data_IF_288052265780
#
_entry.id   IF_288052265780
#
_cell.length_a   1.000
_cell.length_b   1.000
_cell.length_c   1.000
_cell.angle_alpha   90.00
_cell.angle_beta   90.00
_cell.angle_gamma   90.00
#
_symmetry.space_group_name_H-M   'P 1'
#
loop_
_entity.id
_entity.type
_entity.pdbx_description
1 polymer ?
#
# COMPACT_ATOMS: atom_id res chain seq x y z
N UNK A 1 -19.88 -0.52 -14.84
CA UNK A 1 -19.58 -1.18 -13.52
C UNK A 1 -18.05 -0.08 -13.31
N UNK A 2 -17.87 1.12 -12.52
CA UNK A 2 -16.38 1.50 -13.02
C UNK A 2 -16.17 1.21 -12.20
N UNK A 3 -15.10 0.40 -12.49
CA UNK A 3 -13.49 -0.38 -11.93
C UNK A 3 -12.47 0.43 -11.55
N UNK A 4 -12.93 0.91 -10.29
CA UNK A 4 -12.21 1.68 -9.25
C UNK A 4 -10.96 0.59 -8.88
N UNK A 5 -9.64 0.40 -9.93
CA UNK A 5 -8.37 -0.09 -9.69
C UNK A 5 -7.81 0.20 -8.20
N UNK A 6 -8.61 -0.18 -6.86
CA UNK A 6 -7.63 0.27 -5.88
C UNK A 6 -6.39 -0.29 -5.69
N UNK A 7 -5.65 0.59 -5.41
CA UNK A 7 -3.79 0.35 -6.08
C UNK A 7 -3.65 -0.47 -4.61
N UNK A 8 -2.60 -1.49 -5.05
CA UNK A 8 -2.48 -2.74 -3.59
C UNK A 8 -0.67 -2.51 -3.50
N UNK A 9 -0.31 -2.42 -2.31
CA UNK A 9 0.90 -2.58 -1.43
C UNK A 9 1.56 -3.65 -0.93
N UNK A 10 2.49 -3.71 -1.47
CA UNK A 10 3.19 -5.15 -0.64
C UNK A 10 4.68 -4.20 -0.25
N UNK A 11 5.21 -4.75 1.06
CA UNK A 11 6.33 -4.34 2.10
C UNK A 11 7.76 -5.46 1.97
N UNK A 12 8.03 -6.15 1.09
CA UNK A 12 8.78 -7.09 0.97
C UNK A 12 9.94 -6.75 1.21
N UNK A 13 10.51 -5.43 1.28
CA UNK A 13 11.84 -4.99 2.11
C UNK A 13 11.64 -4.72 3.39
N UNK A 14 10.72 -4.90 4.55
CA UNK A 14 10.66 -4.75 5.52
C UNK A 14 10.55 -3.65 6.42
N UNK A 15 10.10 -2.38 5.52
CA UNK A 15 10.58 -0.77 5.36
C UNK A 15 9.54 -1.02 6.61
N UNK A 16 9.43 0.50 7.58
CA UNK A 16 9.47 0.66 8.79
C UNK A 16 7.76 2.39 8.03
N UNK A 17 8.32 2.81 6.67
CA UNK A 17 7.52 4.07 6.51
C UNK A 17 7.45 3.39 5.16
N UNK A 18 6.68 3.31 4.34
CA UNK A 18 6.23 3.59 2.92
C UNK A 18 5.08 4.73 2.77
N UNK A 19 5.91 5.52 1.56
CA UNK A 19 5.14 7.25 1.45
C UNK A 19 4.51 6.10 0.17
N UNK A 20 2.93 7.19 0.04
CA UNK A 20 2.08 6.73 -1.21
C UNK A 20 1.54 7.42 -1.86
N UNK A 21 1.34 7.80 -3.15
CA UNK A 21 0.53 8.71 -3.77
C UNK A 21 -1.18 8.85 -3.41
N UNK A 22 -1.40 8.03 -2.52
CA UNK A 22 -3.03 7.75 -2.11
C UNK A 22 -3.33 7.77 -0.84
N UNK A 23 -4.61 7.95 -1.12
CA UNK A 23 -5.07 7.70 0.68
C UNK A 23 -5.93 6.55 0.92
N UNK A 24 -6.50 5.97 -0.54
CA UNK A 24 -7.20 4.75 -0.14
C UNK A 24 -6.42 3.48 -1.20
N UNK A 25 -5.88 2.68 -0.23
CA UNK A 25 -5.17 1.44 -1.29
C UNK A 25 -5.47 -0.27 -0.27
N UNK A 26 -5.10 -0.77 -0.74
CA UNK A 26 -5.15 -2.68 -0.11
C UNK A 26 -3.61 -2.67 0.38
N UNK A 27 -3.50 -3.30 1.44
CA UNK A 27 -2.10 -3.70 1.96
C UNK A 27 -2.17 -4.68 1.75
N UNK A 28 -0.97 -5.77 1.13
CA UNK A 28 -1.36 -7.30 0.99
C UNK A 28 -0.02 -7.67 2.11
N UNK A 29 0.80 -7.29 2.20
CA UNK A 29 1.97 -7.35 3.66
C UNK A 29 2.93 -7.52 3.22
N UNK A 30 3.73 -8.48 3.18
CA UNK A 30 4.62 -9.18 2.06
C UNK A 30 4.24 -9.90 0.66
N UNK A 31 5.16 -10.29 0.11
CA UNK A 31 4.89 -11.25 -0.96
C UNK A 31 4.76 -12.60 -0.65
N UNK A 32 3.88 -13.44 -1.20
CA UNK A 32 3.61 -14.50 -0.90
C UNK A 32 5.01 -15.41 -0.33
N UNK A 33 5.41 -16.54 0.77
CA UNK A 33 4.34 -16.66 1.58
C UNK A 33 3.72 -16.03 2.50
N UNK A 34 4.87 -14.73 2.90
CA UNK A 34 4.32 -13.97 4.07
C UNK A 34 3.04 -13.25 4.04
N UNK A 35 2.28 -13.24 3.41
CA UNK A 35 1.11 -12.41 2.39
C UNK A 35 0.16 -12.45 3.99
N UNK A 36 -0.53 -11.39 4.42
CA UNK A 36 -1.79 -11.50 5.56
C UNK A 36 -2.61 -11.05 4.56
N UNK A 37 -4.19 -11.24 5.03
CA UNK A 37 -5.04 -10.93 5.18
C UNK A 37 -5.55 -9.81 4.27
N UNK A 38 -5.37 -9.05 2.58
CA UNK A 38 -5.33 -8.43 2.56
C UNK A 38 -6.19 -6.85 3.12
N UNK A 39 -5.92 -5.56 3.28
CA UNK A 39 -6.52 -4.80 4.24
C UNK A 39 -7.24 -3.60 3.66
N UNK A 40 -7.97 -3.38 3.59
CA UNK A 40 -7.93 -1.36 3.02
C UNK A 40 -8.04 -0.69 4.06
N UNK A 41 -7.00 0.12 3.58
CA UNK A 41 -6.56 1.27 4.60
C UNK A 41 -7.13 2.56 3.54
N UNK A 42 -8.19 3.35 4.36
CA UNK A 42 -8.43 5.03 3.96
C UNK A 42 -8.04 5.84 5.11
N UNK A 43 -6.83 6.59 4.58
CA UNK A 43 -6.23 7.90 5.64
C UNK A 43 -7.76 8.70 5.72
N UNK A 44 -8.59 8.51 5.22
CA UNK A 44 -9.47 9.77 5.16
C UNK A 44 -8.92 11.18 5.43
N UNK A 45 -8.86 11.96 5.82
CA UNK A 45 -8.96 12.94 6.49
C UNK A 45 -6.88 12.84 7.35
N UNK A 46 -6.66 12.19 7.45
CA UNK A 46 -5.10 11.64 8.08
C UNK A 46 -4.22 11.70 6.89
N UNK A 47 -3.06 11.69 6.90
CA UNK A 47 -1.70 11.83 5.88
C UNK A 47 -0.56 10.64 6.32
N UNK A 48 -1.19 9.99 7.24
CA UNK A 48 -0.34 8.74 7.79
C UNK A 48 -1.23 7.57 8.77
N UNK A 49 -1.19 6.11 8.40
CA UNK A 49 -1.96 5.14 8.95
C UNK A 49 -0.96 4.23 8.97
N UNK A 50 -0.99 3.53 9.90
CA UNK A 50 -0.65 2.21 10.07
C UNK A 50 -1.28 0.98 10.14
N UNK A 51 -0.74 -0.13 9.14
CA UNK A 51 -1.29 -1.29 8.85
C UNK A 51 -1.18 -2.12 10.05
N UNK A 52 -2.51 -2.94 10.34
CA UNK A 52 -2.79 -3.30 11.66
C UNK A 52 -1.81 -4.94 11.52
N UNK A 53 -1.47 -5.71 10.83
CA UNK A 53 -0.83 -6.41 10.52
C UNK A 53 0.26 -6.73 10.39
N UNK A 54 0.77 -5.84 9.65
CA UNK A 54 2.24 -5.53 8.89
C UNK A 54 3.18 -4.52 9.81
N UNK A 55 2.30 -3.85 10.74
CA UNK A 55 3.14 -2.61 11.05
C UNK A 55 3.78 -1.96 10.39
N UNK A 56 3.67 -1.94 9.38
CA UNK A 56 4.24 -0.94 7.92
C UNK A 56 3.29 0.64 8.37
N UNK A 57 4.29 1.76 8.49
CA UNK A 57 3.34 3.10 8.70
C UNK A 57 3.48 3.57 7.06
N UNK A 58 2.25 4.07 6.94
CA UNK A 58 1.83 4.54 5.26
C UNK A 58 1.79 6.04 5.71
N UNK A 59 2.54 6.54 4.66
CA UNK A 59 2.52 8.04 4.91
C UNK A 59 2.03 8.73 3.23
N UNK A 60 1.11 9.70 3.36
CA UNK A 60 0.68 10.11 2.21
C UNK A 60 1.38 11.06 1.79
N UNK A 61 1.74 11.45 0.53
CA UNK A 61 3.16 12.46 0.00
C UNK A 61 2.28 12.45 -1.63
N UNK A 62 1.99 13.72 -1.42
CA UNK A 62 1.23 14.58 -2.61
C UNK A 62 2.09 15.08 -3.77
N UNK A 63 3.03 14.39 -3.79
CA UNK A 63 4.39 14.83 -4.59
C UNK A 63 4.09 13.30 -5.38
N UNK A 64 3.79 11.82 -4.89
CA UNK A 64 3.82 11.06 -5.48
C UNK A 64 2.78 10.75 -6.63
N UNK A 65 2.85 9.78 -7.48
CA UNK A 65 1.47 9.61 -8.19
C UNK A 65 1.27 8.42 -7.91
N UNK A 66 -0.19 7.98 -7.88
CA UNK A 66 -0.80 7.29 -7.15
C UNK A 66 -0.26 5.48 -7.40
N UNK A 67 0.47 5.38 -8.49
CA UNK A 67 1.10 4.14 -9.03
C UNK A 67 2.86 4.10 -8.00
N UNK A 68 2.93 5.25 -7.99
CA UNK A 68 4.55 5.70 -6.91
C UNK A 68 4.37 5.39 -5.90
N UNK A 69 5.57 4.87 -5.23
CA UNK A 69 5.87 4.53 -3.85
C UNK A 69 7.11 5.42 -3.16
N UNK A 70 7.22 5.68 -1.52
CA UNK A 70 8.97 5.81 -2.07
C UNK A 70 8.76 4.92 -0.11
N UNK A 71 9.85 3.69 0.20
CA UNK A 71 11.04 3.31 -1.26
C UNK A 71 10.15 3.00 -2.38
N UNK A 72 10.84 2.78 -3.46
CA UNK A 72 10.30 2.42 -4.78
C UNK A 72 10.35 1.17 -5.06
N UNK A 73 9.46 0.64 -5.53
CA UNK A 73 9.00 -0.98 -5.51
C UNK A 73 8.25 -1.38 -4.37
N UNK A 74 7.49 -1.02 -3.36
CA UNK A 74 6.11 -1.35 -2.88
C UNK A 74 5.17 -1.49 -3.63
N UNK A 75 4.87 -1.45 -4.98
CA UNK A 75 3.55 -1.79 -5.37
C UNK A 75 3.34 -2.93 -6.03
N UNK A 76 2.06 -3.51 -5.56
CA UNK A 76 1.97 -5.12 -5.99
C UNK A 76 0.97 -5.32 -7.13
N UNK A 77 1.89 -5.60 -7.92
CA UNK A 77 1.09 -6.23 -9.36
C UNK A 77 0.28 -7.38 -9.31
N UNK A 78 -0.82 -7.34 -9.18
CA UNK A 78 -1.78 -8.72 -9.23
C UNK A 78 -1.32 -9.17 -10.72
N UNK A 79 -0.20 -10.25 -11.26
CA UNK A 79 -0.34 -10.86 -12.27
C UNK A 79 -1.19 -11.73 -12.54
N UNK A 80 -2.17 -11.87 -12.65
CA UNK A 80 -3.77 -12.70 -13.36
C UNK A 80 -2.49 -13.69 -14.14
N UNK A 81 -2.06 -14.81 -14.03
CA UNK A 81 -1.50 -15.79 -15.04
C UNK A 81 -2.92 -16.32 -15.95
#
# INVERSE_FOLDING_TARGET
>A
MAGHNIPHFQNDGGHRVIEVGVKEFMCTGASIPYDHPHIFIDMGDENEKVCSYCSTLYRFNGALKATQTNPAGCVFHFQVA
#
